data_IF_345936154864
#
_entry.id   IF_345936154864
#
_cell.length_a   1.000
_cell.length_b   1.000
_cell.length_c   1.000
_cell.angle_alpha   90.00
_cell.angle_beta   90.00
_cell.angle_gamma   90.00
#
_symmetry.space_group_name_H-M   'P 1'
#
loop_
_entity.id
_entity.type
_entity.pdbx_description
1 polymer ?
#
# COMPACT_ATOMS: atom_id res chain seq x y z
N UNK A 1 -12.04 0.58 19.97
CA UNK A 1 -12.12 0.47 18.50
C UNK A 1 -10.74 0.12 18.07
N UNK A 2 -9.92 0.75 18.18
CA UNK A 2 -8.32 0.12 17.86
C UNK A 2 -7.52 -0.37 18.86
N UNK A 3 -7.67 -1.66 19.14
CA UNK A 3 -6.80 -2.14 20.17
C UNK A 3 -6.06 -3.39 19.20
N UNK A 4 -6.30 -3.80 18.26
CA UNK A 4 -5.84 -4.74 18.19
C UNK A 4 -4.71 -3.91 17.54
N UNK A 5 -2.98 -4.91 17.64
CA UNK A 5 -2.10 -5.18 17.02
C UNK A 5 -2.23 -4.39 15.31
N UNK A 6 -3.13 -5.14 14.73
CA UNK A 6 -3.12 -4.71 13.14
C UNK A 6 -3.86 -3.21 13.30
N UNK A 7 -4.52 -3.10 13.83
CA UNK A 7 -5.51 -1.56 13.75
C UNK A 7 -4.27 -0.56 14.45
N UNK A 8 -3.51 -0.85 14.74
CA UNK A 8 -2.34 0.58 15.31
C UNK A 8 -1.54 0.46 14.59
N UNK A 9 -0.95 -0.66 13.99
CA UNK A 9 -0.10 -0.31 12.81
C UNK A 9 -0.69 0.72 11.95
N UNK A 10 -1.61 0.07 11.29
CA UNK A 10 -2.85 0.96 9.81
C UNK A 10 -2.96 2.36 10.29
N UNK A 11 -2.93 2.70 11.50
CA UNK A 11 -2.91 4.05 12.14
C UNK A 11 -1.54 4.47 11.89
N UNK A 12 -0.98 4.13 12.06
CA UNK A 12 1.13 4.35 12.31
C UNK A 12 1.01 4.76 10.95
N UNK A 13 0.89 3.64 9.79
CA UNK A 13 0.53 3.99 8.49
C UNK A 13 0.04 4.92 7.49
N UNK A 14 -1.50 5.20 8.80
CA UNK A 14 -1.92 6.80 7.70
C UNK A 14 -1.42 7.88 8.44
N UNK A 15 -0.69 8.13 9.72
CA UNK A 15 0.41 8.85 10.41
C UNK A 15 1.06 9.15 9.36
N UNK A 16 2.12 8.65 8.98
CA UNK A 16 3.11 7.92 8.11
C UNK A 16 2.85 8.98 6.85
N UNK A 17 2.00 8.34 6.47
CA UNK A 17 1.39 8.97 4.56
C UNK A 17 0.90 9.82 4.69
N UNK A 18 0.21 10.53 5.70
CA UNK A 18 -0.01 11.84 5.90
C UNK A 18 1.42 13.25 6.37
N UNK A 19 2.23 12.36 6.81
CA UNK A 19 3.58 13.64 6.73
C UNK A 19 3.99 13.40 5.63
N UNK A 20 4.24 12.46 4.75
CA UNK A 20 4.64 11.82 3.38
C UNK A 20 4.01 13.09 2.53
N UNK A 21 2.67 13.24 2.59
CA UNK A 21 1.74 13.80 1.54
C UNK A 21 1.83 15.57 1.71
N UNK A 22 1.36 16.02 3.44
CA UNK A 22 2.34 17.25 4.16
C UNK A 22 3.74 17.31 3.48
N UNK A 23 4.72 16.86 3.63
CA UNK A 23 6.03 17.32 3.54
C UNK A 23 6.08 17.47 1.85
N UNK A 24 5.22 16.75 0.46
CA UNK A 24 5.33 16.73 -0.81
C UNK A 24 4.77 18.13 -1.06
N UNK A 25 3.96 18.60 0.13
CA UNK A 25 2.89 19.81 -0.69
C UNK A 25 3.13 20.84 -0.23
N UNK A 26 3.89 21.03 1.33
CA UNK A 26 4.10 22.02 1.71
C UNK A 26 5.29 22.27 1.99
N UNK A 27 6.51 21.42 2.18
CA UNK A 27 8.56 21.76 2.36
C UNK A 27 9.26 21.44 0.59
N UNK A 28 10.03 22.17 0.84
CA UNK A 28 11.04 21.97 -0.33
C UNK A 28 11.00 21.21 -0.09
N UNK A 29 11.91 19.86 -1.45
CA UNK A 29 12.17 18.49 -1.48
C UNK A 29 13.41 18.18 -1.42
N UNK A 30 14.28 19.44 -1.57
CA UNK A 30 15.70 19.68 -0.78
C UNK A 30 15.61 19.46 0.57
N UNK A 31 14.60 19.87 1.89
CA UNK A 31 15.06 20.30 2.48
C UNK A 31 15.00 18.71 3.73
N UNK A 32 16.11 18.60 4.58
CA UNK A 32 16.31 17.74 5.47
C UNK A 32 15.22 16.85 6.06
N UNK A 33 14.08 18.06 6.20
CA UNK A 33 12.78 17.74 6.86
C UNK A 33 11.85 16.95 6.15
N UNK A 34 11.83 17.97 5.08
CA UNK A 34 10.80 17.29 3.87
C UNK A 34 11.44 15.75 3.45
N UNK A 35 12.65 15.07 3.33
CA UNK A 35 13.18 14.04 2.68
C UNK A 35 13.08 13.36 4.15
N UNK A 36 12.81 13.36 5.36
CA UNK A 36 12.74 12.42 6.46
C UNK A 36 11.01 12.47 6.98
N UNK A 37 10.43 13.24 6.61
CA UNK A 37 9.10 12.87 6.29
C UNK A 37 8.67 11.92 5.30
N UNK A 38 9.16 12.37 3.90
CA UNK A 38 8.68 11.82 2.90
C UNK A 38 9.15 10.42 3.37
N UNK A 39 10.38 9.92 3.51
CA UNK A 39 11.07 8.44 4.08
C UNK A 39 9.91 8.17 4.95
N UNK A 40 9.62 8.64 5.76
CA UNK A 40 8.82 7.80 7.16
C UNK A 40 7.79 7.38 6.12
N UNK A 41 6.84 8.43 5.52
CA UNK A 41 5.64 7.92 4.85
C UNK A 41 5.82 6.50 3.80
N UNK A 42 7.42 5.94 3.73
CA UNK A 42 7.62 5.00 2.46
C UNK A 42 7.30 3.46 3.68
N UNK A 43 7.09 3.81 5.35
CA UNK A 43 6.45 3.05 6.07
C UNK A 43 5.13 2.25 5.19
N UNK A 44 4.05 3.31 4.61
CA UNK A 44 2.50 2.86 4.20
C UNK A 44 2.63 1.72 3.16
N UNK A 45 3.24 1.88 2.04
CA UNK A 45 3.32 0.75 0.80
C UNK A 45 3.72 -0.46 1.25
N UNK A 46 5.05 -1.02 1.77
CA UNK A 46 4.90 -2.49 2.16
C UNK A 46 4.15 -2.74 2.77
N UNK A 47 3.69 -1.85 4.28
CA UNK A 47 2.87 -2.30 5.30
C UNK A 47 0.97 -2.50 4.97
N UNK A 48 0.48 -2.05 3.55
CA UNK A 48 -0.57 -1.90 3.33
C UNK A 48 -0.45 -2.73 2.02
N UNK A 49 0.54 -3.36 1.19
CA UNK A 49 0.51 -4.31 0.41
C UNK A 49 0.60 -5.96 1.15
N UNK A 50 1.46 -5.77 1.90
CA UNK A 50 1.50 -7.06 2.97
C UNK A 50 0.25 -7.39 3.86
N UNK A 51 -0.76 -5.85 4.11
CA UNK A 51 -2.29 -6.41 4.32
C UNK A 51 -3.72 -6.60 3.40
N UNK A 52 -2.80 -6.12 2.00
CA UNK A 52 -4.04 -6.80 1.21
C UNK A 52 -3.95 -7.93 0.52
N UNK A 53 -2.43 -8.62 0.53
CA UNK A 53 -2.41 -9.85 0.51
C UNK A 53 -2.99 -10.47 1.87
N UNK A 54 -3.22 -10.34 3.03
CA UNK A 54 -3.20 -11.28 3.99
C UNK A 54 -4.83 -10.88 3.94
N UNK A 55 -5.46 -9.97 3.70
CA UNK A 55 -6.54 -9.21 3.67
C UNK A 55 -7.68 -10.19 2.43
N UNK A 56 -6.80 -10.92 1.39
CA UNK A 56 -7.40 -11.48 0.25
C UNK A 56 -7.65 -12.73 0.56
N UNK A 57 -7.02 -13.82 1.77
CA UNK A 57 -7.10 -14.73 2.41
C UNK A 57 -8.04 -14.85 3.56
N UNK A 58 -8.01 -13.71 3.88
CA UNK A 58 -9.19 -13.21 5.28
C UNK A 58 -10.21 -13.11 4.84
N UNK A 59 -10.96 -12.63 3.63
CA UNK A 59 -11.84 -11.40 3.37
C UNK A 59 -13.19 -12.85 2.94
N UNK A 60 -14.46 -12.77 3.39
CA UNK A 60 -15.24 -13.54 3.12
C UNK A 60 -16.17 -12.94 1.93
N UNK A 61 -15.85 -11.52 1.42
CA UNK A 61 -16.19 -11.33 0.33
C UNK A 61 -15.07 -10.33 -0.91
N UNK A 62 -14.50 -11.30 -2.20
CA UNK A 62 -13.52 -10.70 -2.64
C UNK A 62 -13.99 -9.61 -4.02
N UNK A 63 -15.01 -9.64 -4.04
CA UNK A 63 -15.62 -8.99 -4.75
C UNK A 63 -16.18 -7.90 -4.00
N UNK A 64 -16.68 -7.82 -2.74
CA UNK A 64 -16.82 -6.95 -1.81
C UNK A 64 -15.80 -6.05 -1.43
N UNK A 65 -14.57 -6.35 -1.55
CA UNK A 65 -13.51 -6.26 -1.39
C UNK A 65 -12.73 -5.31 -2.14
N UNK A 66 -12.70 -5.81 -3.23
CA UNK A 66 -12.53 -4.97 -4.49
C UNK A 66 -13.55 -3.96 -5.05
N UNK A 67 -14.96 -3.90 -4.63
CA UNK A 67 -15.71 -2.85 -4.85
C UNK A 67 -15.43 -1.57 -3.87
N UNK A 68 -15.16 -2.28 -2.43
CA UNK A 68 -14.61 -0.99 -1.61
C UNK A 68 -12.87 -0.15 -1.92
N UNK A 69 -12.21 -0.93 -2.64
CA UNK A 69 -11.36 -0.60 -2.57
C UNK A 69 -11.54 0.38 -3.93
N UNK A 70 -11.81 -0.08 -5.32
CA UNK A 70 -11.98 0.67 -6.55
C UNK A 70 -13.13 1.60 -6.27
N UNK A 71 -14.05 2.13 -5.57
CA UNK A 71 -14.44 3.10 -5.05
C UNK A 71 -13.87 3.97 -4.74
N UNK A 72 -13.55 3.59 -3.29
CA UNK A 72 -12.70 4.69 -2.56
C UNK A 72 -11.19 4.98 -3.64
N UNK A 73 -10.89 4.73 -4.25
CA UNK A 73 -9.59 4.71 -5.09
C UNK A 73 -10.14 6.40 -6.74
N UNK A 74 -11.34 6.31 -6.54
CA UNK A 74 -11.94 6.54 -7.44
C UNK A 74 -12.36 8.23 -6.70
N UNK A 75 -13.04 8.06 -5.85
CA UNK A 75 -13.35 9.05 -4.72
C UNK A 75 -12.47 9.55 -4.68
N UNK A 76 -10.95 9.49 -4.28
CA UNK A 76 -9.67 9.65 -4.10
C UNK A 76 -9.25 10.52 -5.65
N UNK A 77 -9.11 10.00 -6.36
CA UNK A 77 -8.74 10.45 -7.65
C UNK A 77 -8.73 11.83 -7.77
N UNK A 78 -9.88 12.58 -7.62
CA UNK A 78 -9.93 14.09 -7.65
C UNK A 78 -9.08 14.95 -6.42
N UNK A 79 -8.99 14.72 -5.48
CA UNK A 79 -8.32 15.52 -4.50
C UNK A 79 -6.56 14.75 -4.44
N UNK A 80 -6.27 13.50 -4.98
CA UNK A 80 -4.93 13.45 -5.45
C UNK A 80 -4.62 14.45 -5.95
N UNK A 81 -5.33 14.17 -7.49
CA UNK A 81 -4.88 15.31 -8.67
C UNK A 81 -4.42 16.93 -8.15
N UNK A 82 -5.53 17.33 -7.46
CA UNK A 82 -5.67 18.57 -6.72
C UNK A 82 -4.45 18.83 -5.66
N UNK A 83 -3.56 17.75 -5.02
CA UNK A 83 -3.06 17.96 -3.82
C UNK A 83 -1.28 18.02 -5.41
N UNK A 84 -1.04 16.87 -5.85
CA UNK A 84 0.18 16.70 -6.82
C UNK A 84 0.17 17.02 -8.13
N UNK A 85 -0.59 17.37 -8.80
CA UNK A 85 -1.01 18.17 -9.73
C UNK A 85 -0.45 17.40 -11.12
N UNK A 86 0.16 15.80 -10.71
CA UNK A 86 1.01 14.94 -11.74
C UNK A 86 -0.07 14.51 -12.90
N UNK A 87 0.04 14.74 -14.32
CA UNK A 87 -1.16 14.29 -15.06
C UNK A 87 -1.27 12.88 -15.13
N UNK A 88 -2.43 12.44 -15.02
CA UNK A 88 -2.78 11.09 -15.95
C UNK A 88 -1.91 10.22 -14.32
N UNK A 89 -1.47 10.61 -13.42
CA UNK A 89 -1.15 9.55 -12.12
C UNK A 89 -2.64 9.38 -11.80
N UNK A 90 -2.54 7.67 -11.45
CA UNK A 90 -3.35 7.58 -10.60
C UNK A 90 -3.15 7.54 -9.40
N UNK A 91 -4.20 7.46 -8.41
CA UNK A 91 -3.38 7.30 -6.62
C UNK A 91 -2.98 5.82 -6.24
N UNK A 92 -2.38 6.03 -5.02
CA UNK A 92 -2.06 4.27 -4.57
C UNK A 92 -3.39 3.32 -4.43
N UNK A 93 -4.68 3.90 -4.34
CA UNK A 93 -5.52 2.91 -4.05
C UNK A 93 -6.00 2.46 -5.20
N UNK A 94 -5.44 2.65 -6.62
CA UNK A 94 -5.61 2.45 -7.86
C UNK A 94 -4.54 1.04 -8.11
N UNK A 95 -3.46 1.25 -7.57
CA UNK A 95 -2.10 0.19 -7.46
C UNK A 95 -2.91 -1.05 -7.02
N UNK A 96 -3.04 -0.83 -5.22
CA UNK A 96 -3.82 -1.53 -4.51
C UNK A 96 -4.76 -2.50 -5.28
N UNK A 97 -5.76 -1.89 -5.87
CA UNK A 97 -7.21 -1.79 -6.76
C UNK A 97 -6.19 -2.90 -7.80
N UNK A 98 -5.29 -3.06 -9.28
CA UNK A 98 -4.54 -3.63 -9.77
C UNK A 98 -4.08 -5.16 -8.86
N UNK A 99 -3.32 -4.73 -8.04
CA UNK A 99 -2.68 -5.53 -7.02
C UNK A 99 -3.88 -7.13 -6.65
N UNK A 100 -4.94 -6.46 -6.28
CA UNK A 100 -6.09 -7.23 -5.81
C UNK A 100 -6.63 -7.88 -6.86
N UNK A 101 -6.57 -7.49 -8.26
CA UNK A 101 -7.24 -7.98 -9.40
C UNK A 101 -5.82 -8.96 -9.65
N UNK A 102 -4.23 -8.97 -9.58
CA UNK A 102 -3.30 -9.54 -9.82
C UNK A 102 -3.52 -11.12 -9.18
N UNK A 103 -3.86 -10.78 -7.70
CA UNK A 103 -4.10 -11.52 -6.62
C UNK A 103 -5.23 -12.87 -7.18
N UNK A 104 -6.08 -12.43 -7.64
CA UNK A 104 -7.18 -12.80 -8.23
C UNK A 104 -6.62 -13.53 -9.46
N UNK A 105 -6.08 -13.30 -10.18
CA UNK A 105 -5.09 -13.91 -11.38
C UNK A 105 -4.47 -15.28 -10.83
N UNK A 106 -3.46 -14.79 -10.03
CA UNK A 106 -2.74 -15.45 -9.48
C UNK A 106 -3.38 -16.84 -8.70
N UNK A 107 -4.22 -16.56 -7.97
CA UNK A 107 -4.57 -17.54 -7.37
C UNK A 107 -6.09 -18.38 -8.03
N UNK A 108 -6.49 -17.80 -8.30
CA UNK A 108 -7.78 -18.53 -8.66
C UNK A 108 -8.13 -19.10 -9.99
N UNK A 109 -7.64 -18.57 -10.82
CA UNK A 109 -7.66 -18.74 -12.18
C UNK A 109 -7.10 -19.87 -12.72
N UNK A 110 -7.83 -21.29 -12.99
CA UNK A 110 -7.49 -22.17 -13.99
C UNK A 110 -7.45 -22.10 -15.17
N UNK A 111 -6.80 -22.57 -15.74
CA UNK A 111 -6.83 -23.17 -16.92
C UNK A 111 -6.12 -22.39 -18.30
N UNK A 112 -6.40 -22.25 -19.27
CA UNK A 112 -5.39 -22.13 -20.63
C UNK A 112 -4.11 -21.27 -19.81
N UNK A 113 -2.50 -21.87 -20.56
CA UNK A 113 -1.52 -21.40 -19.74
C UNK A 113 -1.36 -19.97 -20.72
N UNK A 114 -2.05 -19.48 -21.50
CA UNK A 114 -1.90 -18.03 -21.91
C UNK A 114 -2.73 -16.94 -21.29
N UNK A 115 -3.69 -17.44 -21.30
CA UNK A 115 -4.75 -16.22 -20.32
C UNK A 115 -4.14 -15.92 -19.28
N UNK A 116 -4.10 -17.06 -18.27
CA UNK A 116 -3.26 -16.28 -17.09
C UNK A 116 -1.96 -15.50 -17.18
N UNK A 117 -1.16 -15.46 -17.95
CA UNK A 117 0.12 -14.50 -17.66
C UNK A 117 -0.62 -13.65 -19.00
N UNK A 118 -1.30 -13.74 -19.19
CA UNK A 118 -1.59 -11.93 -20.26
C UNK A 118 -2.24 -11.12 -19.31
N UNK A 119 -3.40 -11.85 -18.64
CA UNK A 119 -4.39 -10.93 -17.39
C UNK A 119 -3.06 -10.58 -16.50
N UNK A 120 -2.03 -11.57 -15.36
CA UNK A 120 -1.47 -10.59 -14.88
C UNK A 120 -0.38 -9.85 -14.94
N UNK A 121 0.11 -9.82 -16.52
CA UNK A 121 0.51 -8.78 -17.09
C UNK A 121 -0.26 -7.68 -17.44
N UNK A 122 -1.12 -7.58 -17.59
CA UNK A 122 -2.05 -6.59 -17.79
C UNK A 122 -1.88 -5.86 -16.88
N UNK A 123 -2.58 -6.27 -15.56
CA UNK A 123 -2.83 -5.83 -14.37
C UNK A 123 -1.01 -5.48 -13.86
N UNK A 124 -0.49 -5.72 -13.80
CA UNK A 124 1.03 -5.71 -13.64
C UNK A 124 1.27 -4.45 -14.75
N UNK A 125 0.90 -3.95 -15.48
CA UNK A 125 1.14 -2.94 -16.70
C UNK A 125 0.45 -1.82 -16.04
N UNK A 126 -0.74 -1.78 -16.05
CA UNK A 126 -1.83 -1.14 -15.13
C UNK A 126 -1.29 -0.44 -13.62
N UNK A 127 -0.33 -1.23 -12.98
CA UNK A 127 -0.07 -0.50 -12.33
C UNK A 127 0.96 0.89 -12.40
N UNK A 128 2.05 0.82 -13.70
CA UNK A 128 2.69 1.79 -14.06
C UNK A 128 1.90 2.70 -14.36
N UNK A 129 0.85 3.48 -14.72
CA UNK A 129 0.06 4.91 -14.40
C UNK A 129 -0.09 5.01 -12.96
N UNK A 130 0.33 4.22 -11.80
CA UNK A 130 -0.78 4.39 -10.77
C UNK A 130 0.84 5.12 -9.50
N UNK A 131 0.46 5.81 -8.82
CA UNK A 131 1.68 5.64 -7.41
C UNK A 131 2.28 4.10 -6.74
N UNK A 132 3.31 4.47 -7.07
CA UNK A 132 4.50 2.85 -6.14
C UNK A 132 3.92 1.83 -7.68
N UNK A 133 3.54 2.58 -8.52
CA UNK A 133 4.20 1.78 -9.99
C UNK A 133 4.07 0.10 -10.07
N UNK A 134 5.50 -0.35 -10.65
CA UNK A 134 5.84 -1.91 -10.22
C UNK A 134 6.55 -2.02 -8.89
N UNK A 135 6.25 -1.32 -8.10
CA UNK A 135 6.45 -1.85 -6.79
C UNK A 135 5.70 -2.40 -6.01
N UNK A 136 4.78 -1.98 -6.26
CA UNK A 136 3.61 -2.73 -5.20
C UNK A 136 3.36 -4.09 -5.75
N UNK A 137 2.88 -4.22 -6.78
CA UNK A 137 2.85 -5.49 -7.49
C UNK A 137 3.76 -6.42 -7.41
N UNK A 138 5.20 -6.31 -7.02
CA UNK A 138 6.16 -6.95 -7.40
C UNK A 138 6.37 -6.84 -5.13
N UNK A 139 5.90 -6.12 -4.48
CA UNK A 139 5.73 -6.90 -3.33
C UNK A 139 4.57 -7.45 -2.73
N UNK A 140 3.46 -7.57 -3.21
CA UNK A 140 2.30 -8.60 -3.35
C UNK A 140 2.92 -9.91 -3.77
N UNK A 141 3.36 -9.66 -5.02
CA UNK A 141 3.64 -11.12 -5.24
C UNK A 141 4.88 -11.94 -4.33
N UNK A 142 5.32 -10.57 -3.89
CA UNK A 142 6.52 -11.16 -2.64
C UNK A 142 5.83 -11.70 -1.09
N UNK A 143 4.96 -11.15 -0.81
CA UNK A 143 4.48 -11.50 0.27
C UNK A 143 3.30 -12.64 0.02
N UNK A 144 3.01 -12.59 -1.40
CA UNK A 144 2.01 -14.15 -1.79
C UNK A 144 2.81 -15.09 -1.37
N UNK A 145 4.09 -15.09 -2.72
CA UNK A 145 5.14 -15.96 -2.25
C UNK A 145 5.40 -16.42 -1.09
N UNK A 146 5.62 -15.76 -0.26
CA UNK A 146 5.90 -15.84 1.68
C UNK A 146 5.06 -16.78 1.99
N UNK A 147 3.88 -16.89 1.78
CA UNK A 147 2.71 -16.98 2.23
C UNK A 147 3.17 -18.28 3.03
N UNK A 148 2.63 -18.66 4.08
CA UNK A 148 2.49 -19.82 5.49
C UNK A 148 4.18 -19.76 5.91
N UNK A 149 5.09 -19.38 5.42
CA UNK A 149 6.14 -18.84 5.56
C UNK A 149 6.61 -17.60 6.70
N UNK A 150 6.65 -17.21 7.87
CA UNK A 150 6.32 -15.99 8.40
C UNK A 150 7.94 -15.31 8.31
N UNK A 151 8.86 -15.83 8.28
CA UNK A 151 10.67 -15.55 7.57
C UNK A 151 10.72 -15.12 6.84
N UNK A 152 9.77 -15.10 4.97
CA UNK A 152 9.66 -14.57 4.07
C UNK A 152 9.06 -13.81 4.02
N UNK A 153 8.06 -13.35 4.76
CA UNK A 153 7.54 -11.78 4.87
C UNK A 153 8.68 -10.68 4.92
N UNK A 154 9.75 -10.94 5.10
CA UNK A 154 10.84 -9.24 5.27
C UNK A 154 11.55 -9.36 3.95
N UNK A 155 11.54 -9.83 3.05
CA UNK A 155 11.36 -9.84 1.74
C UNK A 155 10.71 -9.17 1.13
N UNK A 156 9.49 -8.84 1.24
CA UNK A 156 8.80 -8.09 0.65
C UNK A 156 9.44 -6.35 1.46
N UNK A 157 9.71 -6.35 2.59
CA UNK A 157 9.84 -5.17 3.15
C UNK A 157 11.75 -4.90 2.51
N UNK A 158 12.51 -5.73 2.51
CA UNK A 158 13.91 -5.66 1.99
C UNK A 158 13.60 -5.43 0.26
N UNK A 159 12.68 -5.79 -0.22
CA UNK A 159 12.76 -5.37 -1.58
C UNK A 159 12.33 -3.71 -2.00
N UNK A 160 11.19 -3.17 -0.69
CA UNK A 160 11.05 -1.95 -0.87
C UNK A 160 12.46 -0.67 -0.27
N UNK A 161 13.00 -1.37 0.44
CA UNK A 161 14.63 -0.67 0.94
C UNK A 161 15.14 -1.01 -0.05
N UNK A 162 15.92 -1.81 -1.04
CA UNK A 162 16.70 -1.91 -2.08
C UNK A 162 16.06 -0.96 -3.51
N UNK A 163 15.06 -1.10 -3.53
CA UNK A 163 14.32 -0.16 -4.26
C UNK A 163 14.28 1.53 -4.11
N UNK A 164 13.77 1.60 -3.07
CA UNK A 164 14.14 2.75 -2.58
C UNK A 164 15.66 3.79 -2.35
N UNK A 165 16.52 2.31 -2.28
CA UNK A 165 17.62 3.00 -2.42
C UNK A 165 18.20 2.99 -3.60
N UNK A 166 18.14 2.29 -4.33
CA UNK A 166 18.67 2.50 -5.59
C UNK A 166 17.73 3.87 -6.35
N UNK A 167 17.11 3.82 -6.49
CA UNK A 167 15.88 5.53 -6.49
C UNK A 167 16.75 7.02 -6.27
N UNK A 168 17.13 6.36 -4.68
CA UNK A 168 17.62 7.66 -3.89
C UNK A 168 19.37 8.12 -4.58
N UNK A 169 19.73 6.78 -4.97
CA UNK A 169 21.20 6.54 -5.80
C UNK A 169 20.82 7.33 -6.90
N UNK A 170 20.30 6.84 -8.02
CA UNK A 170 20.02 7.67 -9.15
C UNK A 170 19.56 9.33 -8.91
N UNK A 171 18.32 9.66 -8.13
CA UNK A 171 18.29 10.77 -7.96
C UNK A 171 19.37 11.47 -7.47
N UNK A 172 20.21 10.92 -6.56
CA UNK A 172 21.05 11.96 -5.70
C UNK A 172 22.34 12.46 -6.85
N UNK A 173 22.79 11.51 -7.78
CA UNK A 173 23.80 11.42 -8.92
C UNK A 173 23.32 12.16 -9.69
N UNK A 174 22.04 11.99 -10.31
CA UNK A 174 21.44 13.26 -11.03
C UNK A 174 21.21 14.93 -10.88
N UNK A 175 21.08 14.67 -9.61
CA UNK A 175 21.08 16.52 -8.59
C UNK A 175 22.22 16.65 -8.46
N UNK A 176 23.84 15.78 -8.83
CA UNK A 176 24.57 16.22 -7.83
C UNK A 176 24.85 16.56 -6.55
N UNK A 177 24.00 15.39 -5.95
CA UNK A 177 23.95 16.46 -4.68
C UNK A 177 25.20 16.07 -3.64
N UNK A 178 25.42 17.11 -2.59
CA UNK A 178 26.61 17.12 -1.75
C UNK A 178 26.81 15.92 -1.01
N UNK A 179 27.84 15.01 -0.79
CA UNK A 179 27.51 14.06 0.07
C UNK A 179 27.12 14.06 1.27
N UNK A 180 27.10 14.99 2.16
CA UNK A 180 26.15 14.75 3.26
C UNK A 180 24.57 14.47 3.37
N UNK A 181 24.00 15.56 2.12
CA UNK A 181 22.82 15.07 1.74
C UNK A 181 22.38 14.10 0.95
N UNK A 182 23.20 13.82 0.65
CA UNK A 182 23.38 12.38 -0.44
C UNK A 182 22.84 11.49 0.57
N UNK A 183 23.79 11.04 1.84
CA UNK A 183 24.07 10.32 2.90
C UNK A 183 22.65 10.35 3.62
N UNK A 184 22.08 11.26 3.84
CA UNK A 184 21.29 11.81 4.74
C UNK A 184 19.65 11.47 3.40
N UNK A 185 19.94 11.27 2.36
CA UNK A 185 18.61 10.79 1.67
C UNK A 185 18.31 10.24 1.41
N UNK A 186 19.81 9.01 1.38
CA UNK A 186 19.64 7.27 1.35
C UNK A 186 19.12 7.25 2.85
N UNK A 187 19.54 7.43 3.56
CA UNK A 187 19.10 7.20 5.12
C UNK A 187 17.31 7.44 5.42
N UNK A 188 17.22 8.55 4.77
CA UNK A 188 15.88 8.83 5.30
C UNK A 188 14.61 8.02 4.24
N UNK A 189 14.74 7.36 3.28
CA UNK A 189 14.26 6.35 2.50
C UNK A 189 13.70 5.71 3.00
N UNK A 190 15.35 5.14 3.40
CA UNK A 190 15.19 3.91 4.16
C UNK A 190 14.50 3.87 5.47
N UNK A 191 14.12 4.38 6.20
CA UNK A 191 13.39 4.69 7.52
C UNK A 191 11.95 4.19 7.84
N UNK A 192 11.37 4.72 6.85
CA UNK A 192 10.03 4.05 7.14
C UNK A 192 9.82 2.29 6.44
N UNK A 193 10.74 1.74 5.43
CA UNK A 193 10.88 0.46 5.47
C UNK A 193 11.20 -0.49 6.19
N UNK A 194 12.51 0.74 7.01
CA UNK A 194 13.08 -0.40 8.06
C UNK A 194 12.00 -0.59 9.52
N UNK A 195 11.48 1.03 9.67
CA UNK A 195 10.70 0.89 10.79
C UNK A 195 9.08 -0.04 10.17
N UNK A 196 8.81 -0.20 8.89
CA UNK A 196 7.90 -1.37 9.11
C UNK A 196 8.24 -2.75 9.24
N UNK A 197 9.71 -3.14 9.09
CA UNK A 197 10.10 -4.01 9.04
C UNK A 197 10.61 -4.29 10.85
N UNK A 198 10.59 -3.74 11.20
CA UNK A 198 10.81 -3.52 12.68
C UNK A 198 9.82 -3.39 13.89
N UNK A 199 8.69 -3.05 12.99
CA UNK A 199 7.30 -3.03 14.24
C UNK A 199 6.06 -3.83 13.37
N UNK A 200 6.03 -3.67 12.10
CA UNK A 200 4.90 -4.38 11.10
C UNK A 200 5.38 -5.94 11.29
N UNK A 201 6.20 -6.31 10.69
CA UNK A 201 6.60 -7.76 10.59
C UNK A 201 7.12 -8.49 11.61
N UNK A 202 7.32 -8.44 13.30
CA UNK A 202 7.02 -8.85 13.74
C UNK A 202 5.68 -9.01 15.03
N UNK A 203 4.86 -8.00 14.76
CA UNK A 203 3.35 -7.74 15.12
C UNK A 203 2.12 -8.94 14.61
N UNK A 204 3.04 -9.12 13.16
CA UNK A 204 2.28 -10.44 12.87
C UNK A 204 2.27 -11.21 13.52
N UNK A 205 1.10 -12.54 13.56
CA UNK A 205 0.75 -13.57 13.70
C UNK A 205 1.70 -14.41 13.27
N UNK A 206 2.13 -15.52 13.42
CA UNK A 206 2.28 -16.72 12.78
C UNK A 206 1.45 -17.11 12.06
N UNK A 207 1.59 -17.06 10.58
CA UNK A 207 0.50 -17.46 9.77
C UNK A 207 0.21 -19.06 9.89
N UNK A 208 -0.66 -19.64 10.79
CA UNK A 208 -1.50 -20.42 10.49
C UNK A 208 -2.51 -20.90 9.67
N UNK A 209 -1.79 -21.37 8.73
CA UNK A 209 -3.03 -22.01 7.59
C UNK A 209 -4.38 -21.72 8.14
N UNK A 210 -5.31 -21.25 7.78
CA UNK A 210 -6.83 -21.55 7.64
C UNK A 210 -6.69 -23.10 7.91
N UNK A 211 -7.44 -23.92 8.81
CA UNK A 211 -7.44 -25.15 8.70
C UNK A 211 -9.14 -25.45 7.75
N UNK A 212 -7.89 -26.30 6.56
CA UNK A 212 -8.96 -26.38 5.94
C UNK A 212 -10.49 -26.70 5.64
N UNK A 213 -11.16 -27.12 6.99
CA UNK A 213 -12.49 -27.54 7.25
C UNK A 213 -13.07 -26.22 7.92
N UNK A 214 -12.13 -24.87 8.38
CA UNK A 214 -13.05 -23.60 8.35
C UNK A 214 -13.22 -23.19 6.89
N UNK A 215 -12.02 -23.51 6.12
CA UNK A 215 -12.35 -22.83 4.45
C UNK A 215 -13.73 -23.75 3.68
N UNK A 216 -13.92 -24.62 4.17
CA UNK A 216 -14.85 -25.09 3.48
C UNK A 216 -16.37 -24.87 4.24
N UNK A 217 -16.16 -24.45 5.48
CA UNK A 217 -17.12 -24.56 6.55
C UNK A 217 -17.81 -22.75 5.88
N UNK A 218 -16.75 -22.03 5.64
CA UNK A 218 -16.77 -20.27 5.12
C UNK A 218 -17.23 -20.45 3.99
N UNK A 219 -17.23 -21.77 2.99
CA UNK A 219 -17.65 -21.88 1.36
C UNK A 219 -19.12 -22.17 1.78
N UNK A 220 -19.41 -23.21 2.55
CA UNK A 220 -20.92 -23.77 2.46
C UNK A 220 -22.18 -22.66 3.56
N UNK A 221 -21.30 -21.59 3.63
CA UNK A 221 -22.63 -20.72 4.60
C UNK A 221 -23.75 -20.66 3.66
N UNK A 222 -25.00 -20.63 3.98
CA UNK A 222 -25.98 -20.62 2.99
C UNK A 222 -26.26 -19.45 2.19
N UNK A 223 -26.77 -19.95 1.13
CA UNK A 223 -26.48 -18.66 0.07
C UNK A 223 -28.16 -17.62 0.89
N UNK A 224 -27.55 -16.46 1.16
CA UNK A 224 -28.90 -15.19 1.53
C UNK A 224 -28.07 -15.24 3.06
N UNK A 225 -27.14 -15.50 3.51
CA UNK A 225 -26.44 -14.74 4.73
C UNK A 225 -25.62 -13.31 3.85
N UNK A 226 -26.73 -12.54 4.27
CA UNK A 226 -25.98 -10.85 4.22
C UNK A 226 -24.35 -10.93 4.79
N UNK A 227 -23.44 -10.41 4.43
CA UNK A 227 -21.95 -10.51 4.72
C UNK A 227 -22.72 -9.52 6.09
N UNK A 228 -21.99 -9.61 7.17
CA UNK A 228 -21.83 -8.91 7.94
C UNK A 228 -21.39 -6.82 7.46
N UNK A 229 -22.28 -6.38 7.09
CA UNK A 229 -21.88 -4.68 7.68
C UNK A 229 -20.57 -4.36 7.48
N UNK A 230 -19.63 -3.66 6.82
CA UNK A 230 -18.58 -3.27 7.21
C UNK A 230 -18.53 -2.61 8.89
N UNK A 231 -17.46 -2.98 9.43
CA UNK A 231 -17.53 -2.45 11.05
C UNK A 231 -17.29 -1.22 10.77
N UNK A 232 -17.37 -0.03 11.47
CA UNK A 232 -17.09 1.38 11.85
C UNK A 232 -15.59 1.66 11.24
N UNK A 233 -14.79 0.74 12.37
CA UNK A 233 -13.51 0.41 12.09
C UNK A 233 -12.74 0.66 10.52
N UNK A 234 -13.71 0.05 9.60
CA UNK A 234 -13.37 -0.54 8.61
C UNK A 234 -13.31 0.86 7.57
N UNK A 235 -14.69 1.19 7.74
CA UNK A 235 -14.89 2.55 6.86
C UNK A 235 -14.40 3.59 7.60
N UNK A 236 -13.44 3.78 8.33
CA UNK A 236 -12.40 4.43 9.11
C UNK A 236 -11.46 4.90 7.88
N UNK A 237 -11.10 3.57 7.79
CA UNK A 237 -9.70 3.56 6.74
C UNK A 237 -10.03 3.72 5.32
N UNK A 238 -10.88 3.42 5.01
CA UNK A 238 -11.58 3.77 3.64
C UNK A 238 -11.53 5.23 3.31
N UNK A 239 -12.60 5.66 4.37
CA UNK A 239 -12.45 7.57 3.91
C UNK A 239 -11.40 8.18 4.61
N UNK A 240 -10.39 7.70 5.56
CA UNK A 240 -9.45 8.43 5.81
C UNK A 240 -8.81 8.84 4.42
N UNK A 241 -8.75 7.88 3.44
CA UNK A 241 -7.59 8.13 2.51
C UNK A 241 -7.82 9.64 1.75
N UNK A 242 -9.33 9.63 1.37
CA UNK A 242 -9.87 11.38 0.51
C UNK A 242 -10.10 12.39 1.40
N UNK A 243 -10.43 12.06 2.39
CA UNK A 243 -10.67 13.33 3.68
C UNK A 243 -9.23 13.75 3.75
N UNK A 244 -8.25 13.36 4.18
CA UNK A 244 -6.87 13.73 4.51
C UNK A 244 -6.42 14.76 3.61
N UNK A 245 -6.23 13.97 2.49
CA UNK A 245 -6.06 14.48 1.08
C UNK A 245 -6.80 15.88 0.76
N UNK A 246 -7.95 15.33 0.98
CA UNK A 246 -9.17 17.17 1.08
C UNK A 246 -8.79 18.29 1.73
N UNK A 247 -8.47 17.85 3.06
CA UNK A 247 -8.05 18.77 4.65
C UNK A 247 -6.49 19.48 3.89
N UNK A 248 -5.44 18.49 3.43
CA UNK A 248 -4.17 18.91 2.76
C UNK A 248 -4.99 20.05 1.54
N UNK A 249 -4.86 19.81 1.11
CA UNK A 249 -5.55 20.99 -0.18
C UNK A 249 -6.10 21.73 0.07
N UNK A 250 -6.82 21.76 1.03
CA UNK A 250 -7.78 23.11 1.52
C UNK A 250 -7.17 24.06 2.14
N UNK A 251 -6.05 23.27 2.93
CA UNK A 251 -5.31 23.84 3.89
C UNK A 251 -4.60 24.95 3.09
N UNK A 252 -3.30 23.85 1.73
CA UNK A 252 -2.74 24.75 0.79
C UNK A 252 -3.61 26.18 0.34
N UNK A 253 -4.36 25.47 0.02
CA UNK A 253 -5.42 26.81 -1.17
C UNK A 253 -5.98 28.07 0.33
N UNK A 254 -6.15 27.78 1.51
CA UNK A 254 -6.47 29.07 1.97
C UNK A 254 -4.97 29.91 3.28
N UNK A 255 -3.93 28.59 3.65
CA UNK A 255 -3.08 29.13 4.33
C UNK A 255 -1.61 29.72 3.11
N UNK A 256 -1.80 29.21 2.30
CA UNK A 256 -0.44 29.33 1.52
C UNK A 256 -0.44 30.43 -0.21
N UNK A 257 -1.98 30.58 -0.47
CA UNK A 257 -2.28 31.34 -1.04
C UNK A 257 -2.86 32.82 -0.47
#
# INVERSE_FOLDING_TARGET
>A
MFASPRARIKLLALLCMTLNHFAHMFLPGSSPLAMLLTGLGYFTAPVMCMYLTDGYFYTRSRRGYLKRLAVTALLSQLPFWLAFRIPFQLNMLFSLTFCLLLLTVAEEMKGSPFRKPLLALLFFVCTFFSDWSAFAPAMVLLFLAARGVREKKRYGFLFAMLGLSIDAVITGLTLQEPLPLFCFRLFSVNAGPLLALLIAYPAEPAFTRPDPRAEATAQQAPAGVKPPAASVSQWFFYLYYPLHLTVLVLLKHFVFV
#
